data_IF_956028202954
#
_entry.id   IF_956028202954
#
_cell.length_a   1.000
_cell.length_b   1.000
_cell.length_c   1.000
_cell.angle_alpha   90.00
_cell.angle_beta   90.00
_cell.angle_gamma   90.00
#
_symmetry.space_group_name_H-M   'P 1'
#
loop_
_entity.id
_entity.type
_entity.pdbx_description
1 polymer ?
#
# COMPACT_ATOMS: atom_id res chain seq x y z
N UNK A 1 -48.14 -42.21 37.88
CA UNK A 1 -47.79 -43.89 37.51
C UNK A 1 -48.72 -43.84 36.25
N UNK A 2 -48.32 -44.41 35.53
CA UNK A 2 -48.44 -45.47 34.20
C UNK A 2 -48.34 -44.10 32.75
N UNK A 3 -47.76 -43.63 32.03
CA UNK A 3 -46.51 -44.32 31.38
C UNK A 3 -47.32 -45.13 29.98
N UNK A 4 -47.18 -44.11 29.25
CA UNK A 4 -47.43 -44.71 27.60
C UNK A 4 -46.28 -43.99 26.86
N UNK A 5 -45.75 -44.34 25.62
CA UNK A 5 -44.52 -44.49 24.97
C UNK A 5 -45.17 -45.25 23.39
N UNK A 6 -45.28 -44.34 22.40
CA UNK A 6 -44.96 -45.65 21.39
C UNK A 6 -43.57 -45.05 20.08
N UNK A 7 -43.61 -45.94 19.55
CA UNK A 7 -42.73 -46.51 18.59
C UNK A 7 -42.30 -45.73 17.30
N UNK A 8 -41.37 -44.72 16.76
CA UNK A 8 -40.46 -45.31 15.62
C UNK A 8 -41.74 -45.10 13.95
N UNK A 9 -41.31 -44.15 12.80
CA UNK A 9 -41.26 -44.91 11.57
C UNK A 9 -40.33 -43.93 11.20
N UNK A 10 -39.52 -45.08 10.03
CA UNK A 10 -38.52 -43.73 9.46
C UNK A 10 -38.42 -44.27 8.09
N UNK A 11 -39.23 -43.42 7.19
CA UNK A 11 -39.34 -43.02 4.92
C UNK A 11 -38.19 -42.38 4.60
N UNK A 12 -37.76 -43.06 3.91
CA UNK A 12 -36.77 -42.48 2.70
C UNK A 12 -37.92 -42.73 1.01
N UNK A 13 -37.74 -41.75 0.50
CA UNK A 13 -37.94 -42.15 -1.14
C UNK A 13 -37.07 -42.32 -1.63
N UNK A 14 -36.82 -43.85 -2.07
CA UNK A 14 -35.51 -44.86 -3.02
C UNK A 14 -36.07 -43.41 -4.65
N UNK A 15 -35.65 -43.18 -5.66
CA UNK A 15 -35.38 -43.48 -7.34
C UNK A 15 -36.17 -43.67 -7.77
N UNK A 16 -36.57 -42.66 -8.99
CA UNK A 16 -36.34 -42.99 -10.23
C UNK A 16 -35.48 -42.75 -11.10
N UNK A 17 -34.30 -43.38 -11.62
CA UNK A 17 -33.57 -43.19 -12.57
C UNK A 17 -34.44 -43.87 -14.12
N UNK A 18 -33.31 -42.89 -15.12
CA UNK A 18 -33.52 -42.68 -16.29
C UNK A 18 -31.99 -42.94 -17.06
N UNK A 19 -30.95 -44.39 -16.91
CA UNK A 19 -30.08 -44.57 -18.22
C UNK A 19 -30.50 -43.93 -19.73
N UNK A 20 -29.41 -43.58 -20.43
CA UNK A 20 -28.19 -43.47 -20.89
C UNK A 20 -28.04 -42.71 -22.40
N UNK A 21 -27.02 -42.89 -23.07
CA UNK A 21 -25.41 -43.64 -22.29
C UNK A 21 -24.34 -42.07 -22.29
N UNK A 22 -23.40 -43.02 -22.20
CA UNK A 22 -21.93 -42.09 -22.00
C UNK A 22 -21.55 -41.90 -23.33
N UNK A 23 -20.46 -41.01 -23.63
CA UNK A 23 -19.44 -40.71 -24.98
C UNK A 23 -18.04 -40.77 -24.42
N UNK A 24 -17.09 -41.77 -23.80
CA UNK A 24 -15.69 -41.36 -23.49
C UNK A 24 -14.84 -40.78 -24.81
N UNK A 25 -14.06 -39.75 -24.81
CA UNK A 25 -12.99 -39.08 -24.86
C UNK A 25 -11.49 -38.68 -24.22
N UNK A 26 -10.52 -39.89 -23.87
CA UNK A 26 -9.34 -39.33 -23.41
C UNK A 26 -8.85 -37.80 -23.47
N UNK A 27 -7.85 -38.33 -22.10
CA UNK A 27 -7.08 -37.06 -21.59
C UNK A 27 -6.22 -36.40 -22.42
N UNK A 28 -5.93 -34.99 -22.44
CA UNK A 28 -4.82 -34.45 -22.90
C UNK A 28 -4.23 -33.70 -22.29
N UNK A 29 -2.75 -34.14 -21.29
CA UNK A 29 -2.28 -32.42 -20.90
C UNK A 29 -1.54 -31.60 -21.83
N UNK A 30 -2.20 -30.38 -21.77
CA UNK A 30 -1.02 -29.41 -22.69
C UNK A 30 -0.41 -28.75 -22.12
N UNK A 31 0.85 -28.74 -21.96
CA UNK A 31 1.93 -27.90 -21.08
C UNK A 31 1.61 -26.42 -22.06
N UNK A 32 1.06 -24.75 -21.46
CA UNK A 32 1.50 -23.49 -22.19
C UNK A 32 2.81 -23.34 -21.76
N UNK A 33 3.32 -23.00 -23.28
CA UNK A 33 4.79 -22.78 -23.27
C UNK A 33 4.63 -21.40 -23.63
N UNK A 34 5.13 -20.22 -22.68
CA UNK A 34 5.45 -19.10 -22.42
C UNK A 34 6.28 -18.55 -24.04
N UNK A 35 5.62 -18.46 -25.23
CA UNK A 35 6.06 -17.62 -26.50
C UNK A 35 5.50 -18.20 -27.74
N UNK A 36 4.39 -17.50 -28.00
CA UNK A 36 3.58 -17.04 -29.17
C UNK A 36 2.99 -16.19 -29.04
N UNK A 37 2.44 -15.58 -30.54
CA UNK A 37 1.75 -14.35 -30.41
C UNK A 37 2.62 -13.13 -30.77
N UNK A 38 3.43 -12.76 -31.80
CA UNK A 38 4.30 -11.47 -32.18
C UNK A 38 3.52 -12.02 -33.88
N UNK A 39 3.29 -10.71 -34.35
CA UNK A 39 3.41 -10.10 -35.90
C UNK A 39 2.47 -11.29 -36.34
N UNK A 40 1.83 -10.38 -37.42
CA UNK A 40 1.30 -10.82 -38.81
C UNK A 40 0.10 -11.03 -38.77
N UNK A 41 -1.41 -10.40 -39.49
CA UNK A 41 -1.40 -9.92 -40.51
C UNK A 41 -2.22 -8.31 -41.04
N UNK A 42 -1.87 -7.70 -42.08
CA UNK A 42 -2.62 -6.60 -42.56
C UNK A 42 -4.23 -6.50 -43.06
N UNK A 43 -4.58 -4.95 -42.61
CA UNK A 43 -6.00 -4.83 -43.43
C UNK A 43 -5.72 -3.52 -44.34
N UNK A 44 -6.17 -3.44 -45.53
CA UNK A 44 -5.97 -1.82 -45.90
C UNK A 44 -7.00 -1.43 -46.28
N UNK A 45 -6.91 0.11 -46.12
CA UNK A 45 -7.94 1.04 -46.62
C UNK A 45 -7.07 2.62 -46.68
N UNK A 46 -7.76 3.23 -47.51
CA UNK A 46 -6.82 4.27 -48.07
C UNK A 46 -7.61 5.44 -47.98
N UNK A 47 -7.64 6.76 -47.75
CA UNK A 47 -7.94 7.61 -47.66
C UNK A 47 -7.08 8.73 -47.34
N UNK A 48 -6.48 9.97 -47.64
CA UNK A 48 -5.57 11.01 -47.41
C UNK A 48 -6.32 11.96 -46.98
N UNK A 49 -5.57 12.64 -45.57
CA UNK A 49 -5.76 13.45 -45.29
C UNK A 49 -4.19 14.38 -44.47
N UNK A 50 -3.78 15.71 -45.04
CA UNK A 50 -2.90 16.27 -44.60
C UNK A 50 -2.17 16.28 -42.83
N UNK A 51 -1.58 15.32 -42.68
CA UNK A 51 -1.12 16.23 -41.15
C UNK A 51 0.41 16.59 -41.15
N UNK A 52 0.33 17.64 -40.32
CA UNK A 52 1.56 18.25 -39.32
C UNK A 52 2.48 17.73 -38.97
N UNK A 53 3.45 17.54 -39.65
CA UNK A 53 5.03 16.54 -38.76
C UNK A 53 5.44 17.48 -37.65
N UNK A 54 5.22 16.75 -36.50
CA UNK A 54 5.90 17.47 -35.25
C UNK A 54 7.59 17.61 -35.57
N UNK A 55 8.19 18.00 -34.93
CA UNK A 55 9.82 18.18 -35.05
C UNK A 55 10.44 17.18 -34.40
N UNK A 56 11.52 16.83 -35.00
CA UNK A 56 11.85 15.49 -34.76
C UNK A 56 12.76 14.86 -33.24
N UNK A 57 12.74 14.33 -32.31
CA UNK A 57 13.34 13.90 -31.06
C UNK A 57 14.78 13.93 -31.19
N UNK A 58 15.26 14.59 -29.76
CA UNK A 58 16.36 14.75 -29.76
C UNK A 58 17.61 13.69 -30.41
N UNK A 59 16.92 12.39 -30.19
CA UNK A 59 17.77 10.82 -30.65
C UNK A 59 18.33 10.80 -31.84
N UNK A 60 16.99 11.32 -32.92
CA UNK A 60 17.71 11.61 -34.17
C UNK A 60 18.55 12.78 -34.74
N UNK A 61 18.28 13.71 -34.00
CA UNK A 61 19.68 14.82 -34.11
C UNK A 61 21.23 13.96 -33.70
N UNK A 62 21.18 13.77 -32.88
CA UNK A 62 22.24 12.75 -32.16
C UNK A 62 22.43 11.99 -32.97
N UNK A 63 21.86 10.88 -33.39
CA UNK A 63 22.05 10.07 -34.37
C UNK A 63 22.80 10.74 -35.79
N UNK A 64 22.60 11.67 -36.13
CA UNK A 64 22.79 12.43 -37.34
C UNK A 64 24.05 13.45 -37.48
N UNK A 65 24.20 13.23 -36.24
CA UNK A 65 25.37 13.98 -35.76
C UNK A 65 26.84 12.80 -35.80
N UNK A 66 26.72 12.12 -35.51
CA UNK A 66 27.76 10.88 -35.44
C UNK A 66 27.55 10.15 -36.64
N UNK A 67 26.59 10.06 -37.43
CA UNK A 67 26.63 9.58 -38.76
C UNK A 67 27.66 10.71 -40.13
N UNK A 68 27.00 11.78 -39.94
CA UNK A 68 28.15 12.88 -40.41
C UNK A 68 29.77 12.92 -39.94
N UNK A 69 30.36 11.96 -39.11
CA UNK A 69 31.63 12.22 -39.06
C UNK A 69 31.99 10.81 -39.65
N UNK A 70 31.45 9.91 -40.34
CA UNK A 70 32.18 8.68 -40.57
C UNK A 70 31.60 8.36 -42.30
N UNK A 71 31.92 9.34 -42.83
CA UNK A 71 31.77 9.28 -44.25
C UNK A 71 32.52 10.46 -45.09
N UNK A 72 33.27 10.53 -46.20
CA UNK A 72 33.49 9.24 -46.84
C UNK A 72 34.95 9.00 -47.76
N UNK A 73 35.69 8.22 -48.00
CA UNK A 73 36.91 8.12 -48.98
C UNK A 73 36.20 8.52 -50.56
N UNK A 74 36.06 9.28 -50.72
CA UNK A 74 35.17 9.32 -52.40
C UNK A 74 36.66 9.28 -53.22
N UNK A 75 36.71 8.06 -54.13
CA UNK A 75 37.83 8.16 -54.60
C UNK A 75 37.34 8.68 -56.32
N UNK A 76 38.04 10.38 -56.58
CA UNK A 76 37.59 10.52 -58.62
C UNK A 76 39.26 10.26 -58.74
N UNK A 77 39.32 9.68 -60.11
CA UNK A 77 40.14 9.14 -60.78
C UNK A 77 39.75 10.75 -61.60
N UNK A 78 40.86 11.96 -61.71
CA UNK A 78 40.69 12.83 -62.71
C UNK A 78 42.36 13.01 -62.99
N UNK A 79 42.55 12.55 -64.38
CA UNK A 79 44.45 12.83 -64.40
C UNK A 79 44.53 14.21 -64.96
N UNK A 80 45.58 14.75 -63.87
CA UNK A 80 46.37 15.84 -64.55
C UNK A 80 47.65 16.40 -63.25
N UNK A 81 48.69 16.25 -64.49
CA UNK A 81 50.01 16.16 -64.13
C UNK A 81 50.68 17.60 -63.15
N UNK A 82 50.97 17.50 -61.83
CA UNK A 82 51.46 18.11 -60.61
C UNK A 82 53.15 17.89 -60.99
N UNK A 83 53.74 18.65 -61.66
CA UNK A 83 55.06 19.21 -60.99
C UNK A 83 55.43 18.97 -59.88
N UNK A 84 56.79 18.50 -59.46
CA UNK A 84 57.46 18.27 -58.42
C UNK A 84 58.83 19.04 -58.40
N UNK A 85 58.88 20.13 -57.18
CA UNK A 85 60.11 20.85 -56.84
C UNK A 85 60.50 20.21 -56.02
N UNK A 86 61.99 19.37 -55.40
CA UNK A 86 62.57 19.13 -54.52
C UNK A 86 62.40 19.91 -53.04
N UNK A 87 62.67 18.97 -52.20
CA UNK A 87 63.42 19.27 -50.74
C UNK A 87 62.36 20.63 -49.84
N UNK A 88 62.18 20.49 -48.85
CA UNK A 88 63.36 19.94 -47.60
C UNK A 88 62.68 19.38 -46.08
N UNK A 89 63.94 18.80 -45.22
CA UNK A 89 63.18 18.82 -43.60
C UNK A 89 62.52 17.93 -43.31
N UNK A 90 62.32 16.90 -42.85
CA UNK A 90 61.50 16.12 -41.86
C UNK A 90 61.81 16.40 -40.45
N UNK A 91 60.47 17.28 -39.81
CA UNK A 91 60.59 17.52 -38.74
C UNK A 91 58.97 17.84 -38.12
N UNK A 92 58.31 18.08 -36.57
CA UNK A 92 58.93 17.66 -35.44
C UNK A 92 57.98 16.59 -35.12
N UNK A 93 57.66 15.30 -34.86
CA UNK A 93 56.53 14.64 -34.34
C UNK A 93 56.15 14.30 -33.05
N UNK A 94 57.69 14.29 -32.19
CA UNK A 94 57.14 14.30 -30.58
C UNK A 94 55.96 14.89 -29.68
N UNK A 95 55.84 16.22 -30.12
CA UNK A 95 54.91 17.59 -29.85
C UNK A 95 53.49 16.41 -29.50
N UNK A 96 52.90 16.31 -30.80
CA UNK A 96 51.53 15.78 -30.42
C UNK A 96 50.99 15.01 -29.60
N UNK A 97 51.69 14.10 -29.49
CA UNK A 97 51.53 12.70 -28.67
C UNK A 97 51.36 13.10 -26.94
N UNK A 98 52.33 13.66 -27.04
CA UNK A 98 52.18 14.38 -25.54
C UNK A 98 50.63 14.91 -25.04
N UNK A 99 50.49 15.91 -25.88
CA UNK A 99 48.76 16.67 -25.94
C UNK A 99 47.51 15.74 -25.90
N UNK A 100 47.51 14.59 -26.59
CA UNK A 100 46.40 13.50 -26.39
C UNK A 100 46.39 12.80 -24.87
N UNK A 101 47.74 12.16 -24.37
CA UNK A 101 47.78 11.60 -23.09
C UNK A 101 46.80 12.47 -21.82
N UNK A 102 47.11 14.14 -22.14
CA UNK A 102 47.32 15.29 -21.00
C UNK A 102 45.80 15.38 -20.98
N UNK A 103 44.82 15.38 -22.32
CA UNK A 103 44.00 15.32 -22.63
C UNK A 103 42.56 14.42 -22.54
N UNK A 104 43.16 13.11 -22.06
CA UNK A 104 42.55 12.54 -21.71
C UNK A 104 42.68 11.56 -20.50
N UNK A 105 43.86 12.26 -19.60
CA UNK A 105 44.20 12.07 -18.37
C UNK A 105 42.86 13.16 -17.58
N UNK A 106 43.00 14.01 -18.36
CA UNK A 106 41.66 15.23 -17.44
C UNK A 106 40.59 14.73 -18.37
N UNK A 107 40.09 13.93 -18.48
CA UNK A 107 38.51 13.30 -18.77
C UNK A 107 38.56 11.90 -17.90
N UNK A 108 39.84 11.05 -17.97
CA UNK A 108 39.58 9.55 -17.03
C UNK A 108 39.80 9.88 -15.81
N UNK A 109 40.48 11.15 -15.19
CA UNK A 109 40.94 11.22 -13.79
C UNK A 109 39.52 11.95 -13.09
N UNK A 110 38.62 12.93 -13.41
CA UNK A 110 37.46 13.01 -13.07
C UNK A 110 36.41 11.99 -12.64
N UNK A 111 36.37 10.85 -14.06
CA UNK A 111 35.44 10.08 -14.26
C UNK A 111 35.78 9.25 -12.83
N UNK A 112 37.44 8.70 -12.64
CA UNK A 112 37.52 7.75 -12.31
C UNK A 112 37.42 8.22 -10.55
N UNK A 113 37.44 9.38 -10.10
CA UNK A 113 37.18 10.06 -9.13
C UNK A 113 35.16 9.79 -9.06
N UNK A 114 34.83 10.04 -9.60
CA UNK A 114 32.87 9.60 -9.31
C UNK A 114 32.71 8.51 -9.31
N UNK A 115 33.20 7.41 -9.96
CA UNK A 115 33.18 5.88 -9.84
C UNK A 115 34.21 5.83 -8.50
N UNK A 116 34.77 6.15 -7.69
CA UNK A 116 35.65 6.04 -6.86
C UNK A 116 34.50 6.56 -5.74
N UNK A 117 33.89 7.37 -5.53
CA UNK A 117 33.27 8.19 -4.86
C UNK A 117 31.38 7.25 -4.91
N UNK A 118 30.80 6.86 -5.88
CA UNK A 118 29.77 5.92 -6.27
C UNK A 118 30.10 4.92 -5.84
N UNK A 119 31.51 3.93 -5.58
CA UNK A 119 31.91 3.13 -4.71
C UNK A 119 31.53 2.74 -3.33
N UNK A 120 32.38 4.12 -2.97
CA UNK A 120 32.43 4.26 -1.47
C UNK A 120 30.80 4.58 -0.80
N UNK A 121 30.04 5.33 -1.84
CA UNK A 121 28.86 5.38 -1.44
C UNK A 121 28.07 4.54 -1.35
N UNK A 122 27.82 3.35 -2.39
CA UNK A 122 27.49 2.26 -2.40
C UNK A 122 27.88 1.19 -1.47
N UNK A 123 29.13 1.31 -0.74
CA UNK A 123 29.60 0.64 0.40
C UNK A 123 29.05 1.06 1.36
N UNK A 124 29.00 2.00 1.94
CA UNK A 124 28.77 2.61 2.88
C UNK A 124 26.87 2.67 2.95
N UNK A 125 26.39 2.80 1.73
CA UNK A 125 25.02 1.81 2.06
C UNK A 125 24.96 1.25 2.45
N UNK A 126 25.33 -0.29 1.62
CA UNK A 126 25.86 -1.83 2.23
C UNK A 126 25.71 -1.97 3.43
N UNK A 127 26.65 -0.81 4.09
CA UNK A 127 27.43 -1.36 5.18
C UNK A 127 26.85 -0.91 6.48
N UNK A 128 25.85 0.77 6.21
CA UNK A 128 24.67 0.55 6.57
C UNK A 128 23.98 0.01 6.98
N UNK A 129 23.44 -0.83 5.85
CA UNK A 129 22.33 -1.74 6.30
C UNK A 129 23.26 -3.50 6.69
N UNK A 130 24.43 -3.78 6.60
CA UNK A 130 25.26 -4.84 7.79
C UNK A 130 24.18 -4.80 8.78
N UNK A 131 24.06 -3.84 9.78
CA UNK A 131 23.45 -3.67 11.26
C UNK A 131 21.80 -4.02 11.06
N UNK A 132 21.24 -4.01 10.48
CA UNK A 132 20.28 -4.25 10.08
C UNK A 132 19.67 -5.84 9.69
N UNK A 133 21.12 -6.29 9.14
CA UNK A 133 20.84 -7.52 8.45
C UNK A 133 21.09 -8.65 9.47
N UNK A 134 22.57 -7.92 10.69
CA UNK A 134 23.27 -8.81 11.65
C UNK A 134 22.59 -8.22 12.80
N UNK A 135 21.56 -8.21 13.28
CA UNK A 135 21.01 -7.48 14.44
C UNK A 135 21.15 -9.45 15.63
N UNK A 136 21.97 -9.42 15.99
CA UNK A 136 22.42 -9.86 17.00
C UNK A 136 21.95 -10.08 18.18
N UNK A 137 20.47 -9.74 18.60
CA UNK A 137 19.08 -9.71 19.55
C UNK A 137 18.23 -10.48 18.93
N UNK A 138 18.36 -11.85 18.51
CA UNK A 138 17.09 -13.07 18.94
C UNK A 138 17.37 -13.33 20.45
N UNK A 139 16.43 -12.73 21.18
CA UNK A 139 16.20 -12.80 22.01
C UNK A 139 15.42 -14.08 22.03
N UNK A 140 15.69 -15.36 21.99
CA UNK A 140 14.70 -16.43 22.37
C UNK A 140 13.55 -16.13 22.94
N UNK A 141 12.39 -16.05 23.18
CA UNK A 141 11.21 -15.44 24.06
C UNK A 141 10.51 -16.30 24.83
N UNK A 142 11.09 -17.60 24.96
CA UNK A 142 11.44 -18.99 25.55
C UNK A 142 11.76 -18.40 27.25
N UNK A 143 10.99 -17.61 27.85
CA UNK A 143 10.99 -17.04 29.29
C UNK A 143 10.36 -17.82 30.61
N UNK A 144 10.89 -18.06 31.58
CA UNK A 144 9.79 -18.22 32.85
C UNK A 144 9.26 -17.34 33.16
N UNK A 145 7.81 -18.02 34.02
CA UNK A 145 6.60 -17.88 34.07
C UNK A 145 6.49 -16.24 34.69
N UNK A 146 7.56 -16.20 35.58
CA UNK A 146 7.41 -15.15 36.22
C UNK A 146 8.42 -13.53 35.48
N UNK A 147 9.45 -14.10 34.58
CA UNK A 147 9.70 -13.01 33.20
C UNK A 147 8.63 -12.22 32.59
N UNK A 148 8.00 -13.71 31.89
CA UNK A 148 6.80 -13.97 31.26
C UNK A 148 5.94 -12.46 31.55
N UNK A 149 4.94 -12.77 33.44
CA UNK A 149 4.21 -12.23 33.57
C UNK A 149 4.37 -10.58 33.59
N UNK A 150 5.92 -10.26 33.75
CA UNK A 150 6.34 -9.02 34.06
C UNK A 150 6.51 -8.35 32.66
N UNK A 151 6.87 -9.14 31.87
CA UNK A 151 6.59 -8.47 30.15
C UNK A 151 5.13 -8.57 29.54
N UNK A 152 4.42 -9.19 29.66
CA UNK A 152 2.74 -9.01 29.51
C UNK A 152 2.49 -8.09 29.81
N UNK A 153 2.51 -7.86 31.89
CA UNK A 153 2.02 -6.42 31.88
C UNK A 153 2.59 -5.27 31.62
N UNK A 154 4.18 -5.00 31.00
CA UNK A 154 4.70 -3.90 30.22
C UNK A 154 3.97 -3.75 28.76
N UNK A 155 3.82 -4.91 28.14
CA UNK A 155 3.36 -4.78 26.77
C UNK A 155 1.78 -4.30 27.22
N UNK A 156 1.00 -4.62 28.15
CA UNK A 156 -0.36 -4.41 28.43
C UNK A 156 -0.11 -2.41 29.12
N UNK A 157 0.36 -2.16 29.49
CA UNK A 157 1.57 -0.43 29.68
C UNK A 157 1.58 0.25 28.49
N UNK A 158 1.89 -0.44 27.58
CA UNK A 158 3.22 0.53 26.87
C UNK A 158 2.56 1.64 26.21
N UNK A 159 1.45 2.01 26.69
CA UNK A 159 0.67 3.20 25.85
C UNK A 159 0.30 4.41 27.11
N UNK A 160 0.72 3.94 28.55
CA UNK A 160 0.48 4.70 29.97
C UNK A 160 0.65 6.42 29.39
N UNK A 161 2.03 6.41 29.15
CA UNK A 161 2.19 7.92 28.76
C UNK A 161 2.63 8.32 27.26
N UNK A 162 2.25 7.60 26.34
CA UNK A 162 1.69 8.03 25.22
C UNK A 162 0.76 8.94 24.46
N UNK A 163 1.03 10.08 23.94
CA UNK A 163 0.05 10.77 23.38
C UNK A 163 -0.10 10.55 21.98
N UNK A 164 -1.80 9.84 21.61
CA UNK A 164 -1.51 9.42 20.56
C UNK A 164 -2.30 10.94 19.56
N UNK A 165 -1.57 10.43 17.93
CA UNK A 165 -1.54 11.30 16.78
C UNK A 165 -2.10 10.37 15.20
N UNK A 166 -2.50 11.41 14.72
CA UNK A 166 -3.27 10.42 13.45
C UNK A 166 -2.49 10.13 12.45
N UNK A 167 -1.12 9.32 12.64
CA UNK A 167 -0.22 8.24 11.78
C UNK A 167 -0.81 7.29 12.08
N UNK A 168 -1.05 6.27 10.59
CA UNK A 168 -1.67 5.19 10.26
C UNK A 168 -0.23 3.93 9.93
N UNK A 169 0.11 3.42 10.81
CA UNK A 169 1.05 2.32 10.18
C UNK A 169 1.41 1.53 9.40
N UNK A 170 1.38 1.62 8.43
CA UNK A 170 1.11 0.93 7.59
C UNK A 170 2.23 -0.37 7.21
N UNK A 171 1.46 -1.45 6.73
CA UNK A 171 1.94 -2.73 6.80
C UNK A 171 2.34 -3.34 8.16
N UNK A 172 1.98 -3.33 9.50
CA UNK A 172 2.60 -3.27 11.12
C UNK A 172 3.01 -4.26 11.08
N UNK A 173 2.77 -5.40 10.80
CA UNK A 173 3.43 -6.71 10.51
C UNK A 173 4.43 -6.98 10.15
N UNK A 174 5.13 -6.55 9.83
CA UNK A 174 6.59 -6.15 9.03
C UNK A 174 7.70 -5.78 10.23
N UNK A 175 6.85 -5.56 11.46
CA UNK A 175 7.76 -4.30 12.48
C UNK A 175 8.66 -5.66 13.38
N UNK A 176 9.32 -5.29 14.15
CA UNK A 176 10.04 -6.44 15.04
C UNK A 176 8.78 -6.87 16.10
N UNK A 177 7.99 -5.83 16.64
CA UNK A 177 6.80 -6.03 17.45
C UNK A 177 5.50 -5.55 17.18
N UNK A 178 4.86 -6.13 16.09
CA UNK A 178 3.92 -6.03 15.19
C UNK A 178 2.67 -5.45 16.90
N UNK A 179 2.03 -4.60 16.56
CA UNK A 179 0.90 -3.49 16.92
C UNK A 179 1.80 -2.98 17.90
N UNK A 180 2.26 -2.75 19.30
CA UNK A 180 2.89 -2.73 19.81
C UNK A 180 3.69 -1.45 19.78
N UNK A 181 4.86 -1.48 18.53
CA UNK A 181 5.84 -0.74 17.73
C UNK A 181 4.69 0.91 17.22
N UNK A 182 3.84 0.40 16.57
CA UNK A 182 2.77 1.41 16.46
C UNK A 182 2.22 2.34 17.42
N UNK A 183 1.49 1.59 18.55
CA UNK A 183 0.99 1.87 19.99
C UNK A 183 1.99 2.90 20.59
N UNK A 184 3.01 2.34 20.25
CA UNK A 184 4.26 2.50 21.21
C UNK A 184 4.64 4.36 20.73
N UNK A 185 4.78 4.61 19.46
CA UNK A 185 4.93 5.91 18.81
C UNK A 185 3.39 7.08 18.82
N UNK A 186 2.60 6.32 19.29
CA UNK A 186 1.19 6.90 19.24
C UNK A 186 0.38 7.09 18.03
N UNK A 187 0.19 6.21 16.98
CA UNK A 187 -0.02 5.77 15.60
C UNK A 187 -1.82 4.98 16.63
N UNK A 188 -2.43 6.08 16.00
CA UNK A 188 -3.97 5.60 16.17
C UNK A 188 -4.80 5.03 14.94
N UNK A 189 -3.82 4.43 14.10
CA UNK A 189 -3.79 3.49 13.02
C UNK A 189 -3.20 2.34 12.76
N UNK A 190 -3.54 1.36 12.77
CA UNK A 190 -3.10 0.08 12.05
C UNK A 190 -3.32 -0.81 11.22
N UNK A 191 -2.71 -1.58 10.78
CA UNK A 191 -3.08 -2.47 9.42
C UNK A 191 -2.76 -3.77 9.30
N UNK A 192 -3.53 -4.37 8.77
CA UNK A 192 -3.35 -6.25 8.60
C UNK A 192 -3.41 -6.23 7.26
N UNK A 193 -2.97 -7.13 6.86
CA UNK A 193 -3.15 -7.48 5.14
C UNK A 193 -3.43 -8.91 5.50
N UNK A 194 -5.20 -9.52 5.40
CA UNK A 194 -5.72 -10.52 5.23
C UNK A 194 -5.75 -11.40 4.18
N UNK A 195 -5.62 -12.67 4.07
CA UNK A 195 -5.22 -13.64 3.30
C UNK A 195 -6.24 -14.94 4.52
N UNK A 196 -7.28 -15.43 3.18
CA UNK A 196 -7.86 -16.74 4.16
C UNK A 196 -7.27 -17.88 3.07
N UNK A 197 -7.02 -18.77 3.96
CA UNK A 197 -7.16 -20.13 3.87
C UNK A 197 -7.35 -20.95 4.59
N UNK A 198 -8.01 -21.93 4.67
CA UNK A 198 -8.33 -23.40 5.17
C UNK A 198 -9.17 -22.40 6.36
N UNK A 199 -10.05 -21.96 6.05
CA UNK A 199 -10.76 -21.31 6.99
C UNK A 199 -10.00 -20.09 8.25
N UNK A 200 -8.91 -20.10 8.08
CA UNK A 200 -8.10 -19.21 8.75
C UNK A 200 -8.03 -17.87 8.24
N UNK A 201 -7.21 -16.82 8.88
CA UNK A 201 -7.37 -15.24 8.31
C UNK A 201 -5.40 -15.29 8.63
N UNK A 202 -4.56 -15.36 7.91
CA UNK A 202 -3.39 -14.80 8.06
C UNK A 202 -2.84 -13.64 7.40
N UNK A 203 -1.99 -13.00 8.34
CA UNK A 203 -1.75 -11.40 8.26
C UNK A 203 -0.19 -11.86 7.45
N UNK A 204 0.20 -10.93 6.23
CA UNK A 204 0.95 -11.19 5.54
C UNK A 204 0.90 -9.71 4.51
N UNK A 205 2.15 -9.15 3.68
CA UNK A 205 1.75 -8.35 2.66
C UNK A 205 1.73 -9.38 0.97
N UNK A 206 2.34 -10.60 1.29
CA UNK A 206 2.32 -11.53 0.19
C UNK A 206 1.94 -12.85 0.61
N UNK A 207 1.49 -14.01 -0.10
CA UNK A 207 1.63 -15.54 0.62
C UNK A 207 2.97 -16.01 1.04
N UNK A 208 4.26 -16.10 0.74
CA UNK A 208 5.44 -16.13 1.11
C UNK A 208 5.79 -15.71 2.72
N UNK A 209 5.16 -14.14 2.85
CA UNK A 209 5.59 -13.67 3.80
C UNK A 209 4.52 -14.63 5.31
N UNK A 210 3.45 -15.13 5.28
CA UNK A 210 2.72 -16.03 6.28
C UNK A 210 3.22 -16.77 6.75
N UNK A 211 2.85 -16.66 7.77
CA UNK A 211 3.34 -18.28 9.05
C UNK A 211 2.38 -18.46 9.98
N UNK A 212 2.37 -19.97 10.07
CA UNK A 212 1.46 -20.73 10.84
C UNK A 212 0.83 -19.92 12.69
N UNK A 213 1.65 -18.74 13.11
CA UNK A 213 1.17 -18.49 14.17
C UNK A 213 0.93 -16.94 13.80
N UNK A 214 1.08 -16.74 12.55
CA UNK A 214 0.96 -14.71 11.89
C UNK A 214 -0.99 -15.00 11.83
N UNK A 215 -1.26 -15.33 12.34
CA UNK A 215 -3.13 -15.14 12.14
C UNK A 215 -3.51 -14.06 12.43
N UNK A 216 -5.09 -13.22 11.91
CA UNK A 216 -5.36 -11.89 12.02
C UNK A 216 -5.59 -11.82 14.02
N UNK A 217 -6.27 -13.57 14.54
CA UNK A 217 -6.58 -13.24 16.03
C UNK A 217 -4.86 -12.71 17.10
N UNK A 218 -4.29 -13.89 16.59
CA UNK A 218 -2.87 -13.81 17.85
C UNK A 218 -2.25 -12.21 17.41
N UNK A 219 -2.24 -12.03 16.09
CA UNK A 219 -1.33 -10.48 15.77
C UNK A 219 -2.43 -8.97 16.35
N UNK A 220 -3.95 -9.18 15.92
CA UNK A 220 -4.28 -8.21 16.46
C UNK A 220 -5.41 -8.45 17.80
N UNK A 221 -6.57 -8.92 17.21
CA UNK A 221 -7.51 -9.22 18.21
C UNK A 221 -7.33 -9.49 19.53
N UNK A 222 -6.57 -10.71 20.17
CA UNK A 222 -6.72 -11.54 20.89
C UNK A 222 -5.56 -10.00 21.86
N UNK A 223 -4.11 -9.33 21.27
CA UNK A 223 -3.48 -8.37 21.96
C UNK A 223 -4.20 -7.12 22.48
N UNK A 224 -5.46 -7.13 21.38
CA UNK A 224 -6.43 -5.46 21.67
C UNK A 224 -7.39 -5.86 22.76
N UNK A 225 -7.95 -7.16 22.88
CA UNK A 225 -8.73 -8.12 23.70
C UNK A 225 -7.91 -7.32 25.44
N UNK A 226 -6.74 -8.40 25.51
CA UNK A 226 -6.28 -8.07 26.70
C UNK A 226 -5.90 -6.76 26.91
N UNK A 227 -5.62 -5.68 26.52
CA UNK A 227 -4.80 -4.47 26.36
C UNK A 227 -5.98 -3.39 27.17
N UNK A 228 -7.00 -3.90 26.71
CA UNK A 228 -8.47 -2.73 27.08
C UNK A 228 -9.46 -3.68 28.33
N UNK A 229 -8.98 -4.88 27.60
CA UNK A 229 -9.56 -5.66 29.34
C UNK A 229 -8.98 -5.31 30.23
N UNK A 230 -7.25 -5.13 30.13
CA UNK A 230 -6.34 -4.52 31.50
C UNK A 230 -6.74 -3.12 31.99
N UNK A 231 -6.94 -2.21 30.77
CA UNK A 231 -7.28 -1.02 31.34
C UNK A 231 -8.78 -0.40 31.45
N UNK A 232 -9.69 -1.63 31.56
CA UNK A 232 -10.79 -1.70 31.68
C UNK A 232 -11.53 -2.18 32.82
N UNK A 233 -10.44 -2.86 33.60
CA UNK A 233 -10.50 -3.87 34.86
C UNK A 233 -10.73 -3.06 35.91
N UNK A 234 -12.29 -3.41 36.28
CA UNK A 234 -13.20 -2.63 37.68
C UNK A 234 -12.00 -2.39 38.92
N UNK A 235 -11.54 -0.96 38.76
CA UNK A 235 -11.05 -1.00 40.10
C UNK A 235 -12.27 -0.76 41.09
N UNK A 236 -11.96 -1.16 42.39
CA UNK A 236 -13.19 -1.61 43.58
C UNK A 236 -14.33 0.00 43.90
N UNK A 237 -14.26 0.43 43.23
CA UNK A 237 -15.52 1.79 43.30
C UNK A 237 -16.21 1.58 41.76
N UNK A 238 -17.08 1.17 42.03
CA UNK A 238 -18.08 1.16 41.00
C UNK A 238 -18.40 2.95 40.34
N UNK A 239 -18.46 3.38 39.31
CA UNK A 239 -19.00 4.17 38.22
C UNK A 239 -19.69 4.46 39.27
N UNK A 240 -20.72 5.83 39.08
CA UNK A 240 -21.99 6.08 39.05
C UNK A 240 -23.14 6.11 37.80
N UNK A 241 -22.20 5.79 36.69
CA UNK A 241 -23.02 5.59 35.37
C UNK A 241 -22.25 4.37 34.67
N UNK A 242 -23.27 3.51 33.41
CA UNK A 242 -21.96 2.88 32.62
C UNK A 242 -21.35 3.33 32.13
N UNK A 243 -19.71 3.31 32.02
CA UNK A 243 -18.94 4.17 31.40
C UNK A 243 -18.41 3.51 30.33
N UNK A 244 -18.11 4.27 29.43
CA UNK A 244 -17.72 4.44 28.17
C UNK A 244 -16.76 3.15 28.24
N UNK A 245 -15.96 2.50 27.42
CA UNK A 245 -15.18 1.45 27.86
C UNK A 245 -13.70 2.36 27.55
N UNK A 246 -12.54 2.82 27.82
CA UNK A 246 -11.37 3.07 28.05
C UNK A 246 -10.51 2.34 26.64
N UNK A 247 -10.06 3.44 25.81
CA UNK A 247 -9.28 3.18 24.19
C UNK A 247 -8.14 2.65 24.95
N UNK A 248 -7.25 2.20 23.47
CA UNK A 248 -5.55 2.02 23.84
C UNK A 248 -4.85 2.82 24.45
N UNK A 249 -4.54 4.11 24.24
CA UNK A 249 -4.32 5.15 25.11
C UNK A 249 -4.76 5.71 26.36
N UNK A 250 -3.84 5.64 27.51
CA UNK A 250 -3.99 6.08 28.81
C UNK A 250 -3.98 7.65 28.93
N UNK A 251 -3.64 7.87 27.72
CA UNK A 251 -3.39 9.89 27.77
C UNK A 251 -4.70 10.13 27.05
N UNK A 252 -5.56 9.47 26.80
CA UNK A 252 -6.72 9.89 25.58
C UNK A 252 -7.48 8.80 25.53
N UNK A 253 -8.40 8.50 26.97
CA UNK A 253 -9.31 7.41 26.75
C UNK A 253 -10.31 7.18 25.83
N UNK A 254 -10.49 8.05 25.40
CA UNK A 254 -11.77 8.18 24.13
C UNK A 254 -11.09 7.97 23.01
N UNK A 255 -10.01 8.14 22.81
CA UNK A 255 -9.03 8.08 20.89
C UNK A 255 -9.49 6.54 20.99
N UNK A 256 -10.19 6.56 19.88
CA UNK A 256 -10.51 5.14 19.12
C UNK A 256 -9.06 4.75 18.48
N UNK A 257 -8.68 3.54 18.41
CA UNK A 257 -7.89 2.99 17.59
C UNK A 257 -8.54 2.51 16.15
N UNK A 258 -8.15 2.76 15.08
CA UNK A 258 -8.24 2.27 13.87
C UNK A 258 -7.73 0.77 13.30
N UNK A 259 -8.56 -0.16 13.24
CA UNK A 259 -8.08 -1.06 12.68
C UNK A 259 -8.39 -1.70 11.10
N UNK A 260 -7.29 -1.05 10.36
CA UNK A 260 -7.87 -1.04 8.88
C UNK A 260 -6.89 -2.65 8.18
N UNK A 261 -8.18 -3.17 7.77
CA UNK A 261 -7.84 -4.48 7.51
C UNK A 261 -7.96 -4.48 5.93
N UNK A 262 -6.99 -5.38 5.19
CA UNK A 262 -6.53 -5.31 3.49
C UNK A 262 -6.99 -6.95 3.59
N UNK A 263 -8.33 -6.75 2.03
CA UNK A 263 -8.61 -8.07 1.98
C UNK A 263 -8.05 -8.27 0.88
N UNK A 264 -7.13 -9.37 0.75
CA UNK A 264 -6.02 -9.70 -0.11
C UNK A 264 -6.57 -10.57 -1.03
N UNK A 265 -7.25 -11.70 -0.75
CA UNK A 265 -7.95 -12.75 -1.83
C UNK A 265 -9.28 -12.45 -1.75
N UNK A 266 -10.40 -13.50 -1.69
CA UNK A 266 -11.86 -13.63 -2.09
C UNK A 266 -12.59 -12.64 -0.49
N UNK A 267 -12.63 -11.41 -0.98
CA UNK A 267 -13.36 -10.51 0.15
C UNK A 267 -14.70 -11.36 0.25
N UNK A 268 -15.47 -11.35 -0.53
CA UNK A 268 -16.43 -12.46 0.10
C UNK A 268 -16.55 -12.98 1.04
N UNK A 269 -15.28 -13.94 0.95
CA UNK A 269 -15.13 -15.29 1.48
C UNK A 269 -14.38 -14.79 3.35
N UNK A 270 -13.94 -13.53 3.16
CA UNK A 270 -13.10 -13.12 4.46
C UNK A 270 -13.94 -12.34 5.13
N UNK A 271 -15.29 -11.79 4.50
CA UNK A 271 -15.92 -10.72 5.19
C UNK A 271 -16.60 -11.56 6.61
N UNK A 272 -16.91 -12.81 6.17
CA UNK A 272 -17.60 -13.32 7.84
C UNK A 272 -16.50 -13.66 8.74
N UNK A 273 -15.25 -14.34 8.29
CA UNK A 273 -14.39 -14.85 8.50
C UNK A 273 -13.88 -13.40 10.09
N UNK A 274 -13.86 -12.33 9.47
CA UNK A 274 -13.11 -11.11 10.03
C UNK A 274 -14.23 -10.83 10.80
N UNK A 275 -15.82 -11.13 10.60
CA UNK A 275 -16.78 -10.82 11.19
C UNK A 275 -17.08 -11.51 12.68
N UNK A 276 -16.25 -12.89 12.61
CA UNK A 276 -16.51 -13.95 13.51
C UNK A 276 -15.24 -13.51 14.54
N UNK A 277 -13.85 -13.33 14.17
CA UNK A 277 -12.82 -12.60 15.03
C UNK A 277 -13.36 -11.85 15.42
N UNK A 278 -14.05 -10.48 15.15
CA UNK A 278 -14.20 -9.13 15.49
C UNK A 278 -15.54 -9.81 17.08
N UNK A 279 -16.14 -10.72 17.24
CA UNK A 279 -16.77 -11.60 18.15
C UNK A 279 -16.43 -10.60 19.91
N UNK A 280 -15.25 -11.25 19.53
CA UNK A 280 -14.30 -11.36 20.65
C UNK A 280 -14.06 -9.25 20.91
N UNK A 281 -14.21 -8.71 20.69
CA UNK A 281 -14.30 -7.06 20.69
C UNK A 281 -15.97 -6.67 20.78
N UNK A 282 -16.74 -7.48 19.65
CA UNK A 282 -18.28 -7.60 19.93
C UNK A 282 -18.74 -7.59 21.04
N UNK A 283 -18.85 -8.73 21.84
CA UNK A 283 -19.32 -8.62 23.30
C UNK A 283 -19.04 -8.23 24.88
N UNK A 284 -17.60 -7.09 24.35
CA UNK A 284 -17.55 -6.39 25.13
C UNK A 284 -17.88 -4.79 25.16
N UNK A 285 -18.13 -4.63 24.02
CA UNK A 285 -19.12 -3.33 23.18
C UNK A 285 -17.48 -2.58 22.72
N UNK A 286 -16.74 -3.00 22.56
CA UNK A 286 -15.45 -2.36 22.42
C UNK A 286 -15.16 -2.25 20.82
N UNK A 287 -16.24 -2.34 20.09
CA UNK A 287 -16.12 -1.48 18.88
C UNK A 287 -16.77 -0.57 18.67
N UNK A 288 -16.40 0.70 17.43
CA UNK A 288 -17.22 1.60 16.97
C UNK A 288 -18.50 1.07 15.98
N UNK A 289 -19.60 1.08 15.93
CA UNK A 289 -20.43 0.49 15.47
C UNK A 289 -21.96 1.61 15.24
N UNK A 290 -22.53 1.71 14.02
CA UNK A 290 -23.79 2.17 13.41
C UNK A 290 -25.24 1.39 14.13
N UNK A 291 -26.13 1.67 14.62
CA UNK A 291 -27.25 1.18 15.38
C UNK A 291 -28.19 0.99 14.75
N UNK A 292 -28.24 1.64 12.98
CA UNK A 292 -29.38 1.75 12.54
C UNK A 292 -29.99 3.09 12.42
N UNK A 293 -29.01 4.24 12.78
CA UNK A 293 -29.59 5.27 12.48
C UNK A 293 -28.08 6.74 13.23
N UNK A 294 -27.03 6.24 13.91
CA UNK A 294 -25.84 6.85 14.45
C UNK A 294 -24.52 6.03 14.52
N UNK A 295 -23.69 6.50 14.22
CA UNK A 295 -22.38 5.51 14.96
C UNK A 295 -21.64 6.14 16.31
N UNK A 296 -22.50 4.88 16.69
CA UNK A 296 -21.37 5.14 18.62
C UNK A 296 -20.21 4.58 18.09
N UNK A 297 -19.28 5.76 18.64
CA UNK A 297 -17.92 5.58 18.93
C UNK A 297 -17.33 4.52 20.13
N UNK A 298 -16.45 3.36 19.91
CA UNK A 298 -15.92 2.50 20.78
C UNK A 298 -14.34 2.42 20.46
N UNK A 299 -13.72 1.81 21.64
CA UNK A 299 -12.38 1.67 21.38
C UNK A 299 -11.89 1.42 20.52
N UNK A 300 -12.14 0.46 19.26
CA UNK A 300 -11.55 -0.14 18.42
C UNK A 300 -12.72 0.08 17.17
N UNK A 301 -11.89 0.88 15.92
CA UNK A 301 -13.05 1.13 14.70
C UNK A 301 -12.28 0.45 13.85
N UNK A 302 -13.08 -0.41 13.30
CA UNK A 302 -12.58 -1.85 12.46
C UNK A 302 -13.08 -1.10 10.83
N UNK A 303 -11.86 -0.88 10.08
CA UNK A 303 -12.47 -0.35 8.71
C UNK A 303 -11.88 -1.52 7.72
N UNK A 304 -12.73 -1.85 6.47
CA UNK A 304 -12.43 -2.62 5.62
C UNK A 304 -11.92 -2.31 4.33
N UNK A 305 -11.05 -2.66 4.04
CA UNK A 305 -10.25 -2.31 2.47
C UNK A 305 -9.62 -3.21 1.37
N UNK A 306 -9.11 -3.16 0.66
CA UNK A 306 -8.80 -3.76 -0.47
C UNK A 306 -9.50 -4.37 -1.10
N UNK A 307 -9.94 -5.86 -1.64
CA UNK A 307 -11.19 -6.54 -1.88
C UNK A 307 -12.52 -6.44 -1.12
N UNK A 308 -12.24 -5.93 0.02
CA UNK A 308 -13.28 -5.60 1.03
C UNK A 308 -14.64 -5.67 0.14
N UNK A 309 -16.03 -5.62 0.31
CA UNK A 309 -17.28 -5.88 -0.20
C UNK A 309 -18.38 -4.99 -0.18
N UNK A 310 -18.37 -3.97 -1.08
CA UNK A 310 -19.23 -2.56 0.34
C UNK A 310 -20.37 -3.20 0.15
N UNK A 311 -21.48 -4.22 -0.21
CA UNK A 311 -22.19 -4.71 -0.57
C UNK A 311 -22.71 -5.74 0.79
N UNK A 312 -22.25 -6.27 0.67
CA UNK A 312 -22.21 -6.72 2.38
C UNK A 312 -21.86 -6.04 3.74
N UNK A 313 -20.83 -5.50 3.28
CA UNK A 313 -20.90 -4.81 4.83
C UNK A 313 -21.80 -3.55 4.96
N UNK A 314 -22.44 -2.87 3.78
CA UNK A 314 -23.53 -2.16 3.99
C UNK A 314 -24.89 -2.93 4.34
N UNK A 315 -25.06 -3.94 3.87
CA UNK A 315 -26.26 -5.25 3.63
C UNK A 315 -27.27 -5.19 4.38
N UNK A 316 -26.62 -4.90 6.25
CA UNK A 316 -27.37 -4.78 7.46
C UNK A 316 -27.80 -3.55 7.41
N UNK A 317 -28.83 -3.02 7.66
CA UNK A 317 -29.52 -1.66 7.83
C UNK A 317 -29.82 -1.27 9.27
N UNK A 318 -29.75 -2.63 10.47
CA UNK A 318 -29.82 -2.21 12.43
C UNK A 318 -28.36 -2.13 12.99
N UNK A 319 -27.49 -2.93 12.70
CA UNK A 319 -26.26 -3.16 12.97
C UNK A 319 -25.07 -3.10 12.04
N UNK A 320 -24.25 -2.44 12.01
CA UNK A 320 -22.78 -2.57 11.33
C UNK A 320 -21.01 -2.08 12.29
N UNK A 321 -20.56 -3.00 12.76
CA UNK A 321 -19.33 -2.70 13.22
C UNK A 321 -18.21 -2.49 12.46
N UNK A 322 -18.21 -2.76 11.27
CA UNK A 322 -17.38 -3.05 10.07
C UNK A 322 -17.52 -1.94 9.53
N UNK A 323 -16.28 -0.99 8.74
CA UNK A 323 -16.41 0.33 8.15
C UNK A 323 -15.80 0.34 7.00
N UNK A 324 -16.17 1.25 6.07
CA UNK A 324 -15.30 0.97 4.78
C UNK A 324 -14.38 2.06 4.35
N UNK A 325 -13.41 1.84 3.73
CA UNK A 325 -12.58 2.50 3.13
C UNK A 325 -12.74 3.07 1.80
N UNK A 326 -13.09 4.30 1.97
CA UNK A 326 -14.16 4.61 0.50
C UNK A 326 -12.69 5.45 -0.50
N UNK A 327 -13.27 5.34 -2.20
CA UNK A 327 -12.11 5.67 -2.67
C UNK A 327 -11.89 7.28 -2.98
N UNK A 328 -11.12 7.69 -1.99
CA UNK A 328 -11.21 9.52 -1.85
C UNK A 328 -10.83 10.35 -3.60
N UNK A 329 -10.58 9.77 -4.27
CA UNK A 329 -10.75 10.38 -5.88
C UNK A 329 -11.98 10.10 -6.56
N UNK A 330 -12.91 9.80 -5.48
CA UNK A 330 -14.25 10.00 -5.91
C UNK A 330 -15.04 11.10 -5.49
N UNK A 331 -14.50 11.28 -3.95
CA UNK A 331 -15.04 12.14 -3.57
C UNK A 331 -15.05 13.88 -3.42
N UNK A 332 -13.75 13.92 -4.12
CA UNK A 332 -13.49 15.45 -4.74
C UNK A 332 -14.86 15.96 -5.25
N UNK A 333 -14.58 17.70 -5.14
CA UNK A 333 -15.80 18.58 -5.73
C UNK A 333 -15.68 18.55 -6.96
N UNK A 334 -14.47 18.14 -7.76
CA UNK A 334 -13.69 18.26 -9.25
C UNK A 334 -14.12 17.17 -9.85
N UNK A 335 -14.52 15.86 -9.26
CA UNK A 335 -14.99 14.42 -9.67
C UNK A 335 -16.17 14.60 -10.95
N UNK A 336 -15.70 15.50 -11.80
CA UNK A 336 -16.21 14.94 -13.28
C UNK A 336 -17.29 13.14 -13.19
N UNK A 337 -18.51 13.39 -13.51
CA UNK A 337 -19.01 11.94 -13.79
C UNK A 337 -18.15 10.87 -14.37
N UNK A 338 -17.40 10.49 -13.81
CA UNK A 338 -16.56 9.15 -14.47
C UNK A 338 -17.79 7.99 -15.08
N UNK A 339 -18.20 7.89 -16.43
CA UNK A 339 -19.34 6.64 -16.81
C UNK A 339 -18.59 5.63 -15.60
N UNK A 340 -19.90 4.40 -16.10
CA UNK A 340 -19.35 3.29 -15.15
C UNK A 340 -18.56 2.06 -15.66
N UNK A 341 -18.10 2.58 -16.89
CA UNK A 341 -16.97 1.91 -17.41
C UNK A 341 -15.79 2.57 -16.52
N UNK A 342 -15.44 3.64 -16.65
CA UNK A 342 -14.03 3.72 -15.94
C UNK A 342 -14.22 3.43 -14.38
N UNK A 343 -15.44 3.25 -13.51
CA UNK A 343 -15.17 2.53 -12.62
C UNK A 343 -15.39 0.94 -12.66
N UNK A 344 -15.63 0.18 -13.51
CA UNK A 344 -15.46 -1.54 -13.75
C UNK A 344 -14.38 -1.33 -14.03
N UNK A 345 -13.44 -0.71 -14.75
CA UNK A 345 -11.95 -1.16 -14.82
C UNK A 345 -10.67 -0.93 -14.38
N UNK A 346 -11.47 -0.30 -12.57
CA UNK A 346 -10.83 0.08 -11.48
C UNK A 346 -10.76 -0.96 -11.24
N UNK A 347 -10.62 -2.15 -10.63
CA UNK A 347 -11.40 -3.07 -9.87
C UNK A 347 -9.48 -3.22 -8.81
N UNK A 348 -10.41 -3.03 -7.27
CA UNK A 348 -8.99 -2.54 -6.57
C UNK A 348 -9.91 -2.24 -5.27
N UNK A 349 -8.89 -1.53 -4.39
CA UNK A 349 -9.10 -0.91 -3.03
C UNK A 349 -10.43 0.32 -2.98
N UNK A 350 -11.61 -0.06 -2.51
CA UNK A 350 -12.37 1.31 -2.65
C UNK A 350 -13.66 0.78 -4.02
N UNK A 351 -13.49 -0.12 -4.41
CA UNK A 351 -14.48 -0.36 -5.72
C UNK A 351 -14.91 -1.84 -5.78
N UNK A 352 -15.09 -2.73 -4.74
CA UNK A 352 -15.67 -3.93 -4.79
C UNK A 352 -16.79 -4.16 -4.12
N UNK A 353 -18.31 -4.54 -4.97
CA UNK A 353 -19.64 -4.24 -4.44
C UNK A 353 -20.38 -2.83 -4.17
N UNK A 354 -19.29 -1.84 -4.97
CA UNK A 354 -19.88 -0.58 -5.06
C UNK A 354 -20.54 -0.58 -6.61
N UNK A 355 -21.64 0.58 -6.36
CA UNK A 355 -22.83 0.45 -7.80
C UNK A 355 -22.45 2.61 -7.98
N UNK A 356 -22.52 3.19 -9.26
CA UNK A 356 -22.98 3.87 -9.52
C UNK A 356 -23.57 4.86 -8.80
N UNK A 357 -24.65 4.50 -7.61
CA UNK A 357 -25.33 5.40 -6.96
C UNK A 357 -24.79 4.91 -5.85
N UNK A 358 -24.08 4.68 -5.22
CA UNK A 358 -23.26 4.19 -3.82
C UNK A 358 -22.55 5.59 -3.08
N UNK A 359 -23.13 5.67 -1.78
CA UNK A 359 -22.83 7.14 -1.33
C UNK A 359 -22.09 6.47 -0.06
N UNK A 360 -20.85 7.10 -0.17
CA UNK A 360 -19.80 7.44 1.07
C UNK A 360 -19.93 8.66 2.40
N UNK A 361 -20.32 8.12 3.74
CA UNK A 361 -20.46 9.13 4.67
C UNK A 361 -20.00 8.14 5.96
N UNK A 362 -20.61 9.14 7.36
CA UNK A 362 -19.68 8.68 8.19
C UNK A 362 -20.55 6.78 9.07
N UNK A 363 -21.74 6.96 8.49
CA UNK A 363 -22.94 6.02 8.44
C UNK A 363 -22.19 4.37 8.19
N UNK A 364 -21.52 4.37 6.97
CA UNK A 364 -21.04 3.37 6.37
C UNK A 364 -19.31 3.15 6.11
N UNK A 365 -18.68 4.10 6.66
CA UNK A 365 -17.48 4.21 5.85
C UNK A 365 -16.83 5.73 6.74
N UNK A 366 -15.36 5.13 7.13
CA UNK A 366 -14.33 5.86 8.33
C UNK A 366 -13.34 6.36 7.51
N UNK A 367 -12.12 5.58 6.65
CA UNK A 367 -11.71 6.09 6.12
C UNK A 367 -12.09 6.56 4.55
N UNK A 368 -11.04 7.42 4.26
CA UNK A 368 -11.22 7.75 2.39
C UNK A 368 -9.80 7.66 1.76
N UNK A 369 -9.64 6.29 1.06
CA UNK A 369 -7.77 6.30 0.84
C UNK A 369 -8.13 6.45 -0.70
N UNK A 370 -6.46 7.32 -1.16
CA UNK A 370 -6.08 6.79 -2.31
C UNK A 370 -4.59 7.18 -2.46
N UNK A 371 -4.29 6.08 -3.39
CA UNK A 371 -2.47 5.84 -3.95
C UNK A 371 -2.16 7.21 -4.19
N UNK A 372 -1.60 8.19 -3.62
CA UNK A 372 -0.99 9.48 -4.03
C UNK A 372 -0.13 9.27 -5.18
N UNK A 373 0.38 8.82 -5.76
CA UNK A 373 1.37 9.01 -7.20
C UNK A 373 0.34 8.39 -8.24
N UNK A 374 -0.85 7.83 -8.02
CA UNK A 374 -2.00 7.41 -8.97
C UNK A 374 -2.79 8.98 -9.15
N UNK A 375 -3.26 9.23 -8.25
CA UNK A 375 -4.22 10.43 -7.98
C UNK A 375 -3.30 11.86 -8.10
N UNK A 376 -2.20 11.85 -7.73
CA UNK A 376 -1.61 13.47 -7.66
C UNK A 376 -0.68 13.44 -8.76
N UNK A 377 0.14 11.91 -9.21
CA UNK A 377 0.56 12.49 -10.18
C UNK A 377 2.87 12.81 -9.42
N UNK A 378 3.12 12.13 -10.21
CA UNK A 378 5.23 13.26 -9.99
C UNK A 378 5.10 14.19 -9.52
N UNK A 379 5.98 14.93 -8.70
CA UNK A 379 6.44 16.33 -7.91
C UNK A 379 7.54 16.25 -9.18
N UNK A 380 7.60 16.80 -10.24
CA UNK A 380 8.55 17.42 -10.27
C UNK A 380 9.96 18.18 -9.62
N UNK A 381 11.12 17.87 -9.66
CA UNK A 381 11.87 18.23 -8.79
C UNK A 381 11.61 19.13 -7.53
N UNK A 382 11.08 17.83 -6.81
CA UNK A 382 10.11 17.76 -5.81
C UNK A 382 9.41 18.82 -5.16
N UNK A 383 8.76 19.73 -6.17
CA UNK A 383 7.78 20.71 -6.26
C UNK A 383 5.99 20.41 -6.03
N UNK A 384 5.60 20.45 -5.41
CA UNK A 384 3.59 20.11 -5.83
C UNK A 384 3.74 21.68 -6.77
N UNK A 385 2.62 21.34 -7.45
CA UNK A 385 2.29 22.28 -8.31
C UNK A 385 0.91 22.72 -7.86
N UNK A 386 0.68 24.13 -8.27
CA UNK A 386 -1.04 24.49 -7.80
C UNK A 386 -2.14 23.67 -8.08
N UNK A 387 -1.92 23.07 -9.47
CA UNK A 387 -2.72 21.86 -9.72
C UNK A 387 -3.21 21.08 -8.68
N UNK A 388 -1.72 20.40 -8.69
CA UNK A 388 -1.69 19.02 -7.18
C UNK A 388 -2.57 19.31 -5.95
N UNK A 389 -2.05 20.63 -5.74
CA UNK A 389 -2.14 21.18 -4.55
C UNK A 389 -3.85 21.64 -4.10
N UNK A 390 -4.51 21.74 -5.60
CA UNK A 390 -5.85 22.51 -5.71
C UNK A 390 -6.84 21.46 -5.50
N UNK A 391 -6.18 19.89 -5.49
CA UNK A 391 -6.47 18.57 -5.84
C UNK A 391 -6.40 18.06 -4.81
N UNK A 392 -5.22 18.17 -3.92
CA UNK A 392 -5.25 17.66 -2.63
C UNK A 392 -6.15 18.11 -1.50
N UNK A 393 -6.41 19.54 -1.79
CA UNK A 393 -7.67 20.40 -0.98
C UNK A 393 -9.23 19.95 -1.36
N UNK A 394 -9.72 19.55 -2.69
CA UNK A 394 -10.57 18.77 -3.00
C UNK A 394 -11.18 17.85 -2.55
N UNK A 395 -9.59 16.89 -3.06
CA UNK A 395 -10.22 15.94 -2.02
C UNK A 395 -10.05 15.25 -0.58
N UNK A 396 -9.62 16.34 0.35
CA UNK A 396 -9.27 16.25 1.77
C UNK A 396 -10.59 17.21 2.32
N UNK A 397 -11.61 18.59 1.52
CA UNK A 397 -12.97 18.40 1.79
C UNK A 397 -13.83 17.61 1.19
N UNK A 398 -13.58 16.99 0.30
CA UNK A 398 -14.62 15.82 -0.24
C UNK A 398 -14.98 14.81 0.88
N UNK A 399 -13.93 14.36 1.55
CA UNK A 399 -13.68 13.57 2.52
C UNK A 399 -14.23 14.20 4.53
N UNK A 400 -13.70 15.25 4.36
CA UNK A 400 -13.97 16.01 5.86
C UNK A 400 -15.44 16.43 5.68
N UNK A 401 -16.28 16.90 4.46
CA UNK A 401 -17.94 16.90 4.34
C UNK A 401 -18.27 15.99 3.97
N UNK A 402 -18.33 14.86 4.54
CA UNK A 402 -18.82 13.39 4.65
C UNK A 402 -18.65 12.96 5.87
N UNK A 403 -17.86 13.41 6.79
CA UNK A 403 -17.39 12.87 7.83
C UNK A 403 -16.26 11.77 7.93
N UNK A 404 -14.92 12.06 6.82
CA UNK A 404 -14.45 10.48 6.18
C UNK A 404 -13.03 11.00 6.70
N UNK A 405 -12.31 10.80 6.75
CA UNK A 405 -10.76 11.44 7.12
C UNK A 405 -9.68 10.66 6.29
N UNK A 406 -9.76 11.72 5.16
CA UNK A 406 -8.86 11.11 4.16
C UNK A 406 -7.31 10.61 4.61
N UNK A 407 -7.09 10.05 3.83
CA UNK A 407 -5.78 9.19 4.05
C UNK A 407 -5.16 9.26 2.22
N UNK A 408 -3.60 9.12 2.35
CA UNK A 408 -2.55 8.76 1.03
C UNK A 408 -1.72 7.81 0.90
N UNK A 409 -1.97 6.53 0.69
CA UNK A 409 -0.61 6.05 0.70
C UNK A 409 -0.22 6.04 -0.41
N UNK A 410 1.05 5.14 -0.59
CA UNK A 410 2.21 5.28 -1.63
C UNK A 410 2.66 7.08 -1.84
N UNK A 411 2.42 7.22 -0.43
CA UNK A 411 3.12 9.09 -0.56
C UNK A 411 4.73 8.83 -0.84
N UNK A 412 5.71 9.42 -1.44
CA UNK A 412 7.05 9.99 -1.29
C UNK A 412 7.72 9.08 -0.44
N UNK A 413 8.45 8.03 -0.70
CA UNK A 413 8.96 7.38 0.93
C UNK A 413 10.46 8.20 0.90
N UNK A 414 11.18 8.61 -0.27
CA UNK A 414 12.81 8.93 -0.59
C UNK A 414 12.97 10.12 -1.83
N UNK A 415 13.28 10.97 -1.63
CA UNK A 415 14.31 10.94 -0.56
C UNK A 415 13.58 11.76 0.64
N UNK A 416 14.13 11.67 2.15
CA UNK A 416 13.53 12.31 3.11
C UNK A 416 13.35 13.38 3.47
N UNK A 417 13.87 14.32 2.20
CA UNK A 417 13.73 15.65 2.58
C UNK A 417 12.42 15.57 1.57
N UNK A 418 11.96 15.22 0.81
CA UNK A 418 10.73 15.29 -0.26
C UNK A 418 9.85 14.40 0.67
N UNK A 419 10.04 13.36 1.33
CA UNK A 419 9.13 12.82 2.19
C UNK A 419 8.26 13.64 3.26
N UNK A 420 9.10 14.01 3.85
CA UNK A 420 9.26 14.97 5.20
C UNK A 420 8.12 16.34 4.92
N UNK A 421 8.53 16.79 3.55
CA UNK A 421 7.45 17.78 2.56
C UNK A 421 6.49 17.58 2.42
N UNK A 422 6.36 16.38 1.59
CA UNK A 422 4.94 16.02 1.10
C UNK A 422 4.42 15.46 2.55
N UNK A 423 4.53 15.31 4.01
CA UNK A 423 3.81 14.84 4.85
C UNK A 423 3.60 16.24 5.79
N UNK A 424 4.92 17.09 5.65
CA UNK A 424 3.93 18.63 6.36
C UNK A 424 2.87 18.83 5.66
N UNK A 425 3.07 19.28 4.56
CA UNK A 425 1.94 19.96 3.54
C UNK A 425 0.61 19.10 3.77
N UNK A 426 0.53 17.65 3.81
CA UNK A 426 -0.50 16.76 4.19
C UNK A 426 -1.26 17.34 5.33
N UNK A 427 -0.42 16.97 6.31
CA UNK A 427 -0.53 17.74 7.48
C UNK A 427 -1.16 19.07 7.55
N UNK A 428 -0.52 20.43 7.24
CA UNK A 428 -0.98 21.53 6.55
C UNK A 428 -2.38 21.45 5.97
N UNK A 429 -2.42 20.58 4.97
CA UNK A 429 -3.74 20.65 4.17
C UNK A 429 -5.22 19.94 5.23
N UNK A 430 -4.77 19.47 6.29
CA UNK A 430 -5.90 18.68 6.84
C UNK A 430 -5.81 17.43 7.04
N UNK A 431 -4.78 16.45 6.63
CA UNK A 431 -4.99 15.37 5.91
C UNK A 431 -5.67 14.18 7.20
N UNK A 432 -6.80 13.97 7.69
CA UNK A 432 -7.49 12.74 8.27
C UNK A 432 -6.34 12.16 9.03
N UNK A 433 -5.48 10.91 8.54
CA UNK A 433 -4.49 10.16 9.10
C UNK A 433 -3.17 10.52 7.88
N UNK A 434 -2.22 10.47 8.31
CA UNK A 434 -0.83 10.01 7.30
C UNK A 434 -0.26 8.83 7.64
N UNK A 435 -0.24 7.92 6.47
CA UNK A 435 0.47 7.00 6.16
C UNK A 435 1.79 6.39 5.64
N UNK A 436 2.14 6.00 6.82
CA UNK A 436 3.80 5.67 6.75
C UNK A 436 4.36 4.64 7.76
N UNK A 437 5.68 4.20 7.17
CA UNK A 437 6.72 2.96 7.99
C UNK A 437 7.36 3.89 8.56
N UNK A 438 8.06 4.74 8.76
CA UNK A 438 8.75 5.90 9.97
C UNK A 438 7.96 6.97 10.68
N UNK A 439 7.25 5.64 11.79
CA UNK A 439 6.56 6.37 12.93
C UNK A 439 7.09 7.46 13.51
N UNK A 440 8.86 7.30 13.68
CA UNK A 440 9.12 8.38 14.77
C UNK A 440 9.38 9.77 13.79
N UNK A 441 9.60 9.30 12.24
CA UNK A 441 9.42 10.72 11.54
C UNK A 441 7.75 11.48 11.64
N UNK A 442 6.93 10.56 11.93
CA UNK A 442 5.54 11.56 11.94
C UNK A 442 5.37 11.76 13.20
N UNK A 443 5.89 11.17 14.08
CA UNK A 443 5.88 12.16 15.55
C UNK A 443 6.32 13.35 15.61
N UNK A 444 7.22 14.21 14.38
CA UNK A 444 8.09 14.66 14.93
C UNK A 444 7.10 16.21 14.06
N UNK A 445 5.98 16.06 13.38
CA UNK A 445 4.98 16.97 12.57
C UNK A 445 4.26 17.48 13.89
N UNK A 446 4.15 18.99 13.48
CA UNK A 446 3.11 19.54 14.41
C UNK A 446 1.64 19.30 14.03
N UNK A 447 0.56 18.49 14.43
CA UNK A 447 -0.97 18.26 14.54
C UNK A 447 -1.77 18.67 15.11
N UNK A 448 -1.51 19.98 15.53
CA UNK A 448 -2.10 21.27 16.47
C UNK A 448 -2.87 21.68 15.29
N UNK A 449 -2.89 21.59 13.58
CA UNK A 449 -2.93 22.86 12.82
C UNK A 449 -4.39 22.85 12.30
#
# INVERSE_FOLDING_TARGET
MVSDTPEVASTHPLLYASDSPVSLSSKKSVQVSLRALEDGDSSVYDSDDEEIRPPPRFWRRLRMSLRRRNGGKVRVDDGFESVRLPDEKKSKKGYRVKRRHVARACVIVPLLVVIFFGILHLLNVFLGYVPTFLDESASDWTLSDEASSNIASHLLDITRDVTPIPCHSHNDYWRRVPLYDALRWGCTGVEADVWLFDEELYVGHNTNALTPNGTFRNMYIDPLVKMIDHKNAVTAIPPSSSPVPKGVFSTSPSQTLVLLVDFKNDGRAIFPIVSQHLTALREKNYLTYFDGTSTIEGPITVVATGNAPFDLITANSTYRDIFFDAPLDQLSDSASQKTSDDMAKRGGQGTVGTTPTSHFDATNSYYASVNFGRSIGWLWFGHISDAQLTKIRSQIRGAQARGLKARYWSAPKWPVGLRNKVWKMLVEEGVGYLNGDDLRGMTALDWAV
#
